data_IF_219092184317
#
_entry.id   IF_219092184317
#
_cell.length_a   1.000
_cell.length_b   1.000
_cell.length_c   1.000
_cell.angle_alpha   90.00
_cell.angle_beta   90.00
_cell.angle_gamma   90.00
#
_symmetry.space_group_name_H-M   'P 1'
#
loop_
_entity.id
_entity.type
_entity.pdbx_description
1 polymer ?
#
# COMPACT_ATOMS: atom_id res chain seq x y z
N UNK A 1 46.01 25.00 -1.03
CA UNK A 1 44.45 25.95 -1.11
C UNK A 1 44.65 27.50 -0.79
N UNK A 2 44.03 28.10 -0.90
CA UNK A 2 43.44 29.75 -0.83
C UNK A 2 44.42 30.73 -1.11
N UNK A 3 45.57 29.34 -2.22
CA UNK A 3 46.84 30.08 -3.22
C UNK A 3 48.06 30.77 -3.24
N UNK A 4 48.09 30.70 -1.21
CA UNK A 4 49.61 31.52 -0.67
C UNK A 4 50.85 30.45 -0.80
N UNK A 5 50.51 29.38 -1.66
CA UNK A 5 51.92 28.72 -1.61
C UNK A 5 52.58 27.93 -0.78
N UNK A 6 51.69 27.93 0.71
CA UNK A 6 51.82 26.78 1.62
C UNK A 6 50.53 25.81 1.13
N UNK A 7 51.18 24.54 2.57
CA UNK A 7 50.61 23.08 2.29
C UNK A 7 49.13 23.48 3.50
N UNK A 8 48.09 23.24 2.74
CA UNK A 8 47.02 23.17 3.92
C UNK A 8 46.19 21.97 3.92
N UNK A 9 45.35 21.45 4.91
CA UNK A 9 45.32 20.21 5.18
C UNK A 9 43.86 20.26 4.92
N UNK A 10 43.13 18.93 4.01
CA UNK A 10 42.39 18.26 4.12
C UNK A 10 41.41 16.73 4.54
N UNK A 11 40.87 16.58 6.12
CA UNK A 11 40.33 16.21 6.36
C UNK A 11 39.03 15.41 6.44
N UNK A 12 38.51 14.12 5.85
CA UNK A 12 37.40 13.55 5.23
C UNK A 12 36.57 13.12 6.79
N UNK A 13 35.47 13.71 7.22
CA UNK A 13 34.77 13.03 8.59
C UNK A 13 33.96 12.05 8.52
N UNK A 14 33.74 11.26 9.29
CA UNK A 14 32.70 10.34 9.62
C UNK A 14 31.33 10.45 9.00
N UNK A 15 30.94 11.85 9.07
CA UNK A 15 29.75 11.92 8.14
C UNK A 15 29.91 11.77 6.69
N UNK A 16 30.87 11.82 6.34
CA UNK A 16 31.19 12.22 4.67
C UNK A 16 32.26 13.61 4.36
N UNK A 17 32.10 14.30 5.51
CA UNK A 17 31.75 16.10 5.22
C UNK A 17 33.76 16.02 4.89
N UNK A 18 34.11 17.15 3.86
CA UNK A 18 35.53 17.25 3.79
C UNK A 18 36.13 18.90 4.55
N UNK A 19 36.78 18.53 5.70
CA UNK A 19 37.07 19.57 6.53
C UNK A 19 38.21 20.21 6.30
N UNK A 20 38.53 21.93 6.11
CA UNK A 20 39.59 22.33 5.54
C UNK A 20 40.63 23.19 6.88
N UNK A 21 42.18 22.85 7.12
CA UNK A 21 42.60 23.28 7.81
C UNK A 21 43.59 24.55 6.84
N UNK A 22 43.60 25.68 6.97
CA UNK A 22 45.00 26.33 6.63
C UNK A 22 45.92 26.44 7.70
N UNK A 23 47.23 26.46 6.72
CA UNK A 23 48.50 26.87 7.00
C UNK A 23 48.53 27.86 7.99
N UNK A 24 48.69 27.84 9.47
CA UNK A 24 49.42 28.97 10.07
C UNK A 24 50.57 29.35 10.46
N UNK A 25 51.35 28.23 10.45
CA UNK A 25 52.61 28.13 10.90
C UNK A 25 53.55 28.87 9.97
N UNK A 26 55.17 29.26 10.34
CA UNK A 26 55.95 29.98 10.14
C UNK A 26 56.20 29.48 8.50
N UNK A 27 56.36 28.29 8.32
CA UNK A 27 56.82 27.41 7.55
C UNK A 27 56.02 26.26 7.06
N UNK A 28 56.30 25.44 5.92
CA UNK A 28 55.58 24.07 5.84
C UNK A 28 56.82 23.11 6.78
N UNK A 29 57.70 23.48 7.50
CA UNK A 29 58.64 22.76 7.64
C UNK A 29 58.51 22.79 9.19
N UNK A 30 57.81 23.17 9.73
CA UNK A 30 56.90 23.57 10.78
C UNK A 30 55.37 23.86 11.15
N UNK A 31 54.48 22.97 10.58
CA UNK A 31 53.54 24.07 10.28
C UNK A 31 52.61 23.72 11.66
N UNK A 32 51.39 24.58 11.50
CA UNK A 32 50.47 24.70 12.37
C UNK A 32 49.18 24.67 11.62
N UNK A 33 47.86 24.03 12.02
CA UNK A 33 46.87 24.47 10.96
C UNK A 33 45.87 24.82 11.90
N UNK A 34 44.92 26.10 11.31
CA UNK A 34 43.55 26.35 11.77
C UNK A 34 42.51 25.87 11.12
N UNK A 35 41.19 25.37 11.82
CA UNK A 35 39.82 25.09 11.33
C UNK A 35 39.44 26.42 10.24
N UNK A 36 39.01 25.65 9.28
CA UNK A 36 38.41 26.68 8.35
C UNK A 36 36.97 26.09 7.56
N UNK A 37 36.56 25.43 8.50
CA UNK A 37 35.51 25.09 8.01
C UNK A 37 35.57 23.64 7.20
N UNK A 38 34.16 23.39 6.15
CA UNK A 38 34.12 22.62 5.12
C UNK A 38 33.76 22.86 3.81
N UNK A 39 34.23 21.62 2.93
CA UNK A 39 34.26 21.78 1.21
C UNK A 39 32.85 22.48 1.73
N UNK A 40 32.20 23.08 0.55
CA UNK A 40 30.87 23.69 0.41
C UNK A 40 30.41 23.43 -0.78
N UNK A 41 29.49 22.52 -1.52
CA UNK A 41 29.06 22.38 -2.52
C UNK A 41 28.14 23.43 -3.12
N UNK A 42 27.31 23.47 -4.19
CA UNK A 42 26.29 23.98 -4.90
C UNK A 42 25.13 23.71 -4.16
N UNK A 43 24.45 22.54 -4.21
CA UNK A 43 23.17 22.76 -3.64
C UNK A 43 23.69 21.46 -2.27
N UNK A 44 22.22 21.82 -1.74
CA UNK A 44 22.12 21.34 -0.29
C UNK A 44 22.43 19.79 -0.29
N UNK A 45 23.25 19.51 0.83
CA UNK A 45 23.02 17.93 1.32
C UNK A 45 22.07 17.26 1.79
N UNK A 46 22.24 16.04 1.78
CA UNK A 46 20.80 14.74 2.84
C UNK A 46 20.41 15.74 3.50
N UNK A 47 21.01 16.40 4.63
CA UNK A 47 20.82 17.11 5.77
C UNK A 47 20.03 18.67 5.82
N UNK A 48 20.17 19.31 4.46
CA UNK A 48 20.49 20.55 4.48
C UNK A 48 21.28 21.50 4.87
N UNK A 49 22.77 21.17 5.04
CA UNK A 49 23.57 21.76 4.89
C UNK A 49 24.42 21.90 3.24
N UNK A 50 25.44 22.73 3.15
CA UNK A 50 26.17 23.05 2.13
C UNK A 50 27.69 22.25 1.88
N UNK A 51 27.46 21.81 3.06
CA UNK A 51 28.68 20.91 3.41
C UNK A 51 29.04 19.54 2.13
N UNK A 52 30.31 19.52 0.87
CA UNK A 52 30.33 18.30 0.17
C UNK A 52 30.53 17.38 0.83
N UNK A 53 28.92 16.43 1.01
CA UNK A 53 29.05 14.77 1.37
C UNK A 53 29.07 13.84 0.15
N UNK A 54 30.17 13.27 0.85
CA UNK A 54 30.54 11.85 -0.56
C UNK A 54 30.27 10.92 0.16
N UNK A 55 29.76 10.71 1.50
CA UNK A 55 29.47 9.87 2.11
C UNK A 55 30.54 8.58 3.03
N UNK A 56 30.18 8.24 4.42
CA UNK A 56 30.50 8.20 5.49
C UNK A 56 32.50 7.66 5.48
N UNK A 57 33.02 8.56 5.90
CA UNK A 57 34.16 7.64 6.22
C UNK A 57 35.00 8.53 5.03
N UNK A 58 34.57 9.73 4.99
CA UNK A 58 35.36 10.29 3.67
C UNK A 58 36.87 10.03 3.66
N UNK A 59 37.86 10.25 2.39
CA UNK A 59 38.91 10.11 1.92
C UNK A 59 39.32 10.59 1.07
N UNK A 60 39.70 12.15 1.24
CA UNK A 60 39.78 13.07 -0.03
C UNK A 60 41.35 12.45 -0.82
N UNK A 61 41.45 12.98 -2.19
CA UNK A 61 42.58 12.35 -3.02
C UNK A 61 42.32 13.96 -3.79
N UNK A 62 43.73 14.86 -3.91
CA UNK A 62 43.39 15.54 -4.53
C UNK A 62 44.58 14.90 -5.97
N UNK A 63 43.95 15.16 -7.04
CA UNK A 63 44.77 14.69 -8.66
C UNK A 63 44.15 15.13 -9.98
N UNK A 64 45.14 15.73 -10.56
CA UNK A 64 45.02 16.45 -12.15
C UNK A 64 44.52 14.86 -12.93
N UNK A 65 42.71 14.65 -12.60
CA UNK A 65 42.44 13.46 -13.93
C UNK A 65 42.41 13.96 -15.23
N UNK A 66 42.10 15.05 -15.27
CA UNK A 66 41.56 14.83 -16.90
C UNK A 66 42.88 15.68 -17.69
N UNK A 67 44.07 16.16 -16.83
CA UNK A 67 45.26 16.59 -17.61
C UNK A 67 45.16 18.11 -18.27
N UNK A 68 44.39 18.98 -17.38
CA UNK A 68 44.03 20.49 -17.46
C UNK A 68 45.06 21.06 -16.62
N UNK A 69 45.95 20.61 -16.29
CA UNK A 69 47.02 21.32 -14.70
C UNK A 69 46.04 21.79 -13.38
N UNK A 70 44.98 21.48 -13.27
CA UNK A 70 44.34 21.77 -12.22
C UNK A 70 44.05 20.21 -11.28
N UNK A 71 44.25 20.36 -10.05
CA UNK A 71 44.00 19.38 -9.25
C UNK A 71 42.85 19.06 -8.68
N UNK A 72 41.78 17.90 -9.56
CA UNK A 72 40.73 17.08 -9.24
C UNK A 72 40.64 17.17 -7.74
N UNK A 73 38.95 16.55 -7.01
CA UNK A 73 39.05 16.24 -6.21
C UNK A 73 37.90 14.64 -6.17
N UNK A 74 38.66 13.74 -5.86
CA UNK A 74 38.16 12.52 -5.40
C UNK A 74 37.75 11.98 -3.79
N UNK A 75 36.58 11.71 -3.96
CA UNK A 75 36.56 11.48 -2.47
C UNK A 75 36.17 9.72 -2.03
N UNK A 76 36.92 9.08 -1.88
CA UNK A 76 36.67 7.79 -1.11
C UNK A 76 35.78 7.96 -0.12
N UNK A 77 35.05 6.73 0.19
CA UNK A 77 34.00 6.38 1.33
C UNK A 77 33.88 5.16 1.66
N UNK A 78 33.37 4.78 3.13
CA UNK A 78 32.78 3.51 3.52
C UNK A 78 31.65 2.90 2.61
N UNK A 79 32.11 1.80 2.03
CA UNK A 79 31.39 1.01 0.91
C UNK A 79 31.13 -0.32 1.76
N UNK A 80 29.74 -0.63 2.02
CA UNK A 80 29.46 -1.86 2.69
C UNK A 80 29.37 -3.15 1.87
N UNK A 81 29.76 -2.42 0.40
CA UNK A 81 29.80 -3.70 -0.63
C UNK A 81 29.94 -2.93 -2.37
N UNK A 82 30.37 -3.22 -3.42
CA UNK A 82 29.81 -2.72 -4.32
C UNK A 82 28.63 -2.72 -5.20
N UNK A 83 28.12 -1.92 -5.10
CA UNK A 83 26.26 -1.56 -5.64
C UNK A 83 26.80 -1.88 -7.11
N UNK A 84 25.69 -2.82 -8.03
CA UNK A 84 25.93 -2.71 -9.46
C UNK A 84 23.94 -2.65 -9.61
N UNK A 85 23.47 -1.62 -10.64
CA UNK A 85 22.92 -1.65 -11.31
C UNK A 85 22.16 -2.52 -11.38
N UNK A 86 20.36 -3.31 -11.43
CA UNK A 86 20.19 -4.60 -11.72
C UNK A 86 20.33 -4.40 -13.40
N UNK A 87 20.70 -3.60 -14.00
CA UNK A 87 20.38 -3.05 -15.57
C UNK A 87 21.47 -3.33 -16.04
N UNK A 88 22.57 -3.91 -15.26
CA UNK A 88 23.61 -3.51 -15.63
C UNK A 88 24.22 -5.21 -16.55
N UNK A 89 25.03 -4.81 -17.65
CA UNK A 89 25.38 -6.24 -18.01
C UNK A 89 25.90 -6.63 -16.98
N UNK A 90 26.96 -6.70 -16.76
CA UNK A 90 27.88 -7.17 -15.62
C UNK A 90 27.79 -7.74 -13.90
N UNK A 91 25.65 -7.55 -13.68
CA UNK A 91 25.31 -7.72 -12.99
C UNK A 91 25.60 -9.60 -12.26
N UNK A 92 26.07 -9.31 -11.52
CA UNK A 92 26.69 -10.86 -11.55
C UNK A 92 25.23 -11.60 -10.87
N UNK A 93 24.38 -11.65 -11.02
CA UNK A 93 22.85 -11.98 -10.72
C UNK A 93 21.87 -12.25 -11.88
N UNK A 94 22.26 -11.78 -12.62
CA UNK A 94 21.04 -11.39 -13.81
C UNK A 94 20.46 -12.49 -14.20
N UNK A 95 20.74 -13.86 -14.01
CA UNK A 95 19.90 -15.05 -14.22
C UNK A 95 19.09 -15.33 -12.69
N UNK A 96 19.12 -15.29 -11.74
CA UNK A 96 18.57 -15.31 -10.56
C UNK A 96 17.22 -14.01 -10.61
N UNK A 97 17.79 -12.84 -11.10
CA UNK A 97 17.11 -11.32 -11.35
C UNK A 97 15.87 -12.12 -12.64
N UNK A 98 16.40 -12.15 -13.31
CA UNK A 98 15.28 -13.12 -14.95
C UNK A 98 14.55 -14.36 -14.21
N UNK A 99 14.78 -14.71 -13.50
CA UNK A 99 13.74 -16.21 -12.77
C UNK A 99 13.45 -15.65 -12.22
N UNK A 100 13.14 -14.24 -10.93
CA UNK A 100 12.33 -13.75 -10.26
C UNK A 100 11.40 -12.90 -10.85
N UNK A 101 11.98 -12.24 -11.85
CA UNK A 101 10.85 -11.42 -12.86
C UNK A 101 10.00 -12.50 -13.42
N UNK A 102 10.35 -13.34 -14.15
CA UNK A 102 9.36 -14.23 -14.41
C UNK A 102 8.14 -15.16 -13.87
N UNK A 103 9.31 -15.40 -12.56
CA UNK A 103 8.33 -16.09 -11.43
C UNK A 103 6.83 -14.88 -11.39
N UNK A 104 7.71 -14.00 -10.78
CA UNK A 104 6.53 -12.38 -10.33
C UNK A 104 5.46 -12.70 -11.69
N UNK A 105 5.92 -12.35 -12.60
CA UNK A 105 5.06 -12.34 -13.79
C UNK A 105 3.74 -13.51 -14.09
N UNK A 106 4.74 -14.62 -14.23
CA UNK A 106 3.73 -15.90 -13.91
C UNK A 106 2.48 -16.29 -12.93
N UNK A 107 3.40 -15.54 -11.50
CA UNK A 107 2.03 -15.69 -10.68
C UNK A 107 1.20 -14.32 -10.59
N UNK A 108 1.28 -13.60 -11.51
CA UNK A 108 0.67 -12.32 -11.76
C UNK A 108 0.89 -11.21 -10.19
N UNK A 109 2.08 -11.22 -9.98
CA UNK A 109 2.61 -10.38 -8.51
C UNK A 109 3.02 -9.14 -9.50
N UNK A 110 2.69 -8.34 -8.85
CA UNK A 110 3.16 -6.94 -9.72
C UNK A 110 4.81 -6.35 -8.57
N UNK A 111 5.06 -5.74 -9.62
CA UNK A 111 6.82 -5.01 -9.47
C UNK A 111 6.65 -3.49 -9.71
N UNK A 112 6.16 -2.97 -8.97
CA UNK A 112 6.73 -0.88 -9.05
C UNK A 112 7.84 -0.59 -8.20
N UNK A 113 8.11 0.19 -8.87
CA UNK A 113 9.61 0.77 -8.03
C UNK A 113 9.46 1.38 -6.80
N UNK A 114 10.62 1.19 -6.17
CA UNK A 114 10.95 1.17 -5.00
C UNK A 114 12.34 2.68 -4.65
N UNK A 115 11.50 3.67 -4.70
CA UNK A 115 12.65 5.02 -5.40
C UNK A 115 13.19 5.57 -4.20
N UNK A 116 14.43 5.95 -4.65
CA UNK A 116 15.68 6.49 -3.76
C UNK A 116 15.82 8.23 -3.94
N UNK A 117 14.76 8.71 -3.26
CA UNK A 117 15.30 9.89 -3.29
C UNK A 117 15.21 10.85 -1.42
N UNK A 118 15.21 11.98 -1.32
CA UNK A 118 15.92 12.50 0.00
C UNK A 118 15.53 13.72 0.40
N UNK A 119 15.83 14.29 1.47
CA UNK A 119 15.01 15.18 2.29
C UNK A 119 15.06 16.80 1.05
N UNK A 120 16.49 16.98 0.61
CA UNK A 120 16.74 18.28 -0.02
C UNK A 120 17.47 18.35 -1.26
N UNK A 121 16.99 17.03 -2.35
CA UNK A 121 17.09 16.29 -3.76
C UNK A 121 16.25 17.26 -3.80
N UNK A 122 17.17 18.32 -5.54
CA UNK A 122 16.62 19.18 -6.37
C UNK A 122 15.55 18.40 -7.37
N UNK A 123 14.33 18.88 -7.81
CA UNK A 123 13.43 18.35 -9.01
C UNK A 123 13.94 18.00 -9.90
N UNK A 124 15.25 18.36 -10.47
CA UNK A 124 16.10 17.67 -11.62
C UNK A 124 16.31 16.38 -11.18
N UNK A 125 16.64 16.11 -9.80
CA UNK A 125 17.78 15.27 -9.55
C UNK A 125 16.31 14.04 -9.12
N UNK A 126 15.12 14.15 -8.44
CA UNK A 126 14.06 13.69 -8.27
C UNK A 126 13.42 12.79 -9.87
N UNK A 127 13.69 14.04 -10.94
CA UNK A 127 13.21 13.52 -12.17
C UNK A 127 14.27 12.71 -12.74
N UNK A 128 15.24 12.46 -12.21
CA UNK A 128 16.66 11.69 -12.88
C UNK A 128 16.37 10.68 -12.45
N UNK A 129 15.79 10.32 -11.28
CA UNK A 129 16.04 9.14 -10.51
C UNK A 129 14.87 8.31 -11.01
N UNK A 130 13.36 8.89 -10.96
CA UNK A 130 13.10 7.96 -11.52
C UNK A 130 12.89 7.69 -13.18
N UNK A 131 13.43 8.68 -13.55
CA UNK A 131 13.90 8.20 -15.33
C UNK A 131 15.00 6.79 -14.89
N UNK A 132 15.77 6.73 -14.53
CA UNK A 132 16.53 5.68 -14.35
C UNK A 132 16.11 4.24 -14.02
N UNK A 133 14.95 4.11 -13.02
CA UNK A 133 14.07 3.38 -12.50
C UNK A 133 13.34 3.10 -14.15
N UNK A 134 12.37 4.02 -14.62
CA UNK A 134 11.68 3.69 -15.89
C UNK A 134 13.03 2.90 -17.05
N UNK A 135 13.97 3.05 -17.21
CA UNK A 135 14.91 2.86 -18.26
C UNK A 135 15.05 1.35 -17.43
N UNK A 136 15.71 0.98 -16.01
CA UNK A 136 15.71 -0.23 -15.77
C UNK A 136 14.86 -1.25 -15.50
N UNK A 137 13.26 -0.86 -15.88
CA UNK A 137 12.14 -1.42 -16.02
C UNK A 137 12.06 -1.60 -17.33
N UNK A 138 11.99 -0.97 -18.35
CA UNK A 138 12.12 -1.12 -19.11
C UNK A 138 13.77 -2.22 -20.22
N UNK A 139 14.42 -2.21 -19.44
CA UNK A 139 15.41 -3.39 -20.15
C UNK A 139 15.34 -4.58 -19.10
N UNK A 140 14.64 -4.63 -17.90
CA UNK A 140 14.24 -5.52 -17.70
C UNK A 140 12.93 -6.04 -17.64
N UNK A 141 12.36 -6.19 -19.04
CA UNK A 141 10.71 -5.80 -19.53
C UNK A 141 9.41 -5.93 -18.56
N UNK A 142 9.85 -5.19 -17.38
CA UNK A 142 8.84 -4.63 -16.16
C UNK A 142 8.26 -3.53 -17.08
N UNK A 143 6.39 -3.68 -17.12
CA UNK A 143 5.63 -2.51 -17.25
C UNK A 143 5.83 -1.57 -16.29
N UNK A 144 5.75 -0.18 -16.96
CA UNK A 144 5.62 1.02 -16.34
C UNK A 144 4.02 1.30 -16.56
N UNK A 145 3.06 0.63 -16.23
CA UNK A 145 1.91 1.09 -16.54
C UNK A 145 0.14 1.06 -15.33
N UNK A 146 0.52 2.26 -14.88
CA UNK A 146 -0.53 2.17 -13.63
C UNK A 146 -0.18 2.02 -12.18
N UNK A 147 1.40 2.14 -12.33
CA UNK A 147 2.08 1.71 -11.13
C UNK A 147 2.15 2.27 -9.79
N UNK A 148 2.43 1.66 -8.80
CA UNK A 148 3.18 2.38 -7.13
C UNK A 148 4.31 3.01 -7.06
N UNK A 149 4.11 3.04 -5.69
CA UNK A 149 5.93 2.88 -5.02
C UNK A 149 5.65 3.01 -3.73
N UNK A 150 6.81 2.89 -2.87
CA UNK A 150 7.37 3.34 -1.65
C UNK A 150 8.21 3.92 -1.54
N UNK A 151 9.36 4.95 -0.42
CA UNK A 151 10.56 5.38 -0.51
C UNK A 151 11.75 4.64 0.01
N UNK A 152 12.72 4.29 -0.36
CA UNK A 152 13.87 3.45 0.16
C UNK A 152 14.32 3.78 1.14
N UNK A 153 14.26 5.73 1.35
CA UNK A 153 14.72 6.19 2.46
C UNK A 153 13.78 6.74 3.50
N UNK A 154 12.19 6.32 3.07
CA UNK A 154 11.20 6.92 3.51
C UNK A 154 10.93 8.40 3.16
N UNK A 155 11.87 9.40 2.77
CA UNK A 155 12.00 10.72 2.68
C UNK A 155 11.12 10.96 1.57
N UNK A 156 10.76 12.37 1.95
CA UNK A 156 10.22 12.98 0.46
C UNK A 156 10.92 14.54 0.91
N UNK A 157 10.85 15.25 -0.06
CA UNK A 157 11.28 17.00 -0.11
C UNK A 157 10.94 17.40 1.40
N UNK A 158 11.99 18.34 1.68
CA UNK A 158 11.37 18.96 3.13
C UNK A 158 10.82 20.65 2.31
N UNK A 159 12.05 21.34 1.96
CA UNK A 159 11.37 22.60 1.14
C UNK A 159 10.28 22.51 0.50
N UNK A 160 10.17 22.07 -0.88
CA UNK A 160 8.70 21.56 -1.25
C UNK A 160 7.84 20.28 -0.97
N UNK A 161 6.95 20.28 0.23
CA UNK A 161 6.57 19.09 0.54
C UNK A 161 5.43 18.56 -0.88
N UNK A 162 4.81 18.83 -1.86
CA UNK A 162 4.61 17.84 -2.56
C UNK A 162 5.48 17.95 -3.85
N UNK A 163 6.64 18.31 -3.87
CA UNK A 163 7.76 17.91 -4.87
C UNK A 163 7.92 16.56 -5.06
N UNK A 164 8.20 15.96 -4.17
CA UNK A 164 8.30 14.31 -4.60
C UNK A 164 6.95 13.81 -5.37
N UNK A 165 5.74 13.88 -4.55
CA UNK A 165 5.14 13.36 -4.86
C UNK A 165 4.17 13.82 -5.96
N UNK A 166 4.62 14.97 -6.36
CA UNK A 166 3.90 15.56 -7.89
C UNK A 166 5.27 14.67 -8.91
N UNK A 167 6.34 14.66 -8.53
CA UNK A 167 7.38 13.92 -9.91
C UNK A 167 6.67 12.77 -9.85
N UNK A 168 6.70 12.02 -8.97
CA UNK A 168 5.84 10.80 -8.95
C UNK A 168 4.29 10.75 -9.98
N UNK A 169 3.69 11.57 -9.69
CA UNK A 169 2.42 11.63 -10.31
C UNK A 169 2.87 12.02 -11.94
N UNK A 170 3.35 12.99 -11.83
CA UNK A 170 3.87 12.94 -13.22
C UNK A 170 4.52 12.14 -14.54
N UNK A 171 5.34 11.02 -13.40
CA UNK A 171 5.66 9.78 -13.73
C UNK A 171 5.01 8.89 -14.40
N UNK A 172 3.64 8.87 -13.80
CA UNK A 172 2.34 8.14 -14.00
C UNK A 172 2.07 7.18 -12.81
N UNK A 173 3.19 7.15 -11.83
CA UNK A 173 2.97 6.46 -10.54
C UNK A 173 2.42 7.31 -9.92
N UNK A 174 0.82 6.65 -9.54
CA UNK A 174 -0.38 7.32 -9.01
C UNK A 174 -0.72 7.10 -7.64
N UNK A 175 0.17 6.05 -6.68
CA UNK A 175 0.18 5.76 -5.24
C UNK A 175 1.21 5.54 -4.79
N UNK A 176 1.33 6.41 -3.38
CA UNK A 176 2.69 6.02 -2.39
C UNK A 176 1.74 5.26 -0.59
N UNK A 177 2.55 3.94 -0.92
CA UNK A 177 2.05 3.57 0.33
C UNK A 177 3.17 3.48 1.30
N UNK A 178 4.15 3.76 1.48
CA UNK A 178 5.29 4.11 2.24
C UNK A 178 6.38 5.14 2.00
N UNK A 179 5.79 6.27 2.51
CA UNK A 179 6.98 7.94 2.98
C UNK A 179 6.58 8.22 4.64
N UNK A 180 7.29 9.35 4.57
CA UNK A 180 7.69 9.79 5.89
C UNK A 180 7.08 11.45 5.44
N UNK A 181 6.36 12.05 6.27
CA UNK A 181 5.88 13.48 5.63
C UNK A 181 6.98 14.37 6.11
N UNK A 182 7.49 15.18 5.29
CA UNK A 182 8.51 16.18 5.88
C UNK A 182 8.33 16.77 7.35
N UNK A 183 9.62 16.77 7.70
CA UNK A 183 9.79 16.69 9.39
C UNK A 183 8.99 16.44 10.14
N UNK A 184 8.44 14.79 9.83
CA UNK A 184 7.75 13.88 10.66
C UNK A 184 9.21 13.53 11.90
N UNK A 185 8.96 13.16 12.83
CA UNK A 185 10.21 12.61 13.85
C UNK A 185 10.56 11.39 13.26
N UNK A 186 10.06 10.48 13.04
CA UNK A 186 9.64 9.10 13.45
C UNK A 186 9.49 8.45 11.81
N UNK A 187 9.94 7.75 11.75
CA UNK A 187 9.93 6.93 10.55
C UNK A 187 8.52 5.91 10.43
N UNK A 188 8.09 6.03 9.38
CA UNK A 188 7.05 5.02 9.01
C UNK A 188 6.93 3.80 9.95
N UNK A 189 6.21 3.38 10.43
CA UNK A 189 5.81 2.41 11.45
C UNK A 189 6.40 2.40 12.98
N UNK A 190 6.92 3.31 13.10
CA UNK A 190 7.91 3.50 14.42
C UNK A 190 7.46 4.49 15.48
N UNK A 191 6.75 5.18 14.82
CA UNK A 191 5.96 6.64 16.13
C UNK A 191 4.63 6.66 16.28
N UNK A 192 4.52 7.27 17.15
CA UNK A 192 2.99 7.22 17.08
C UNK A 192 2.15 7.80 16.30
N UNK A 193 2.21 8.47 15.44
CA UNK A 193 2.39 9.73 14.49
C UNK A 193 1.36 8.25 13.52
N UNK A 194 2.04 7.40 13.33
CA UNK A 194 1.64 6.07 12.08
C UNK A 194 1.06 5.46 13.22
N UNK A 195 0.52 5.81 14.07
CA UNK A 195 -0.25 4.73 15.20
C UNK A 195 -2.16 4.61 13.97
N UNK A 196 -2.16 5.40 13.23
CA UNK A 196 -3.57 5.42 12.35
C UNK A 196 -3.69 5.55 11.04
N UNK A 197 -3.36 4.60 10.70
CA UNK A 197 -3.07 4.84 8.72
C UNK A 197 -4.56 5.21 7.81
N UNK A 198 -4.55 6.22 7.63
CA UNK A 198 -5.77 6.21 6.87
C UNK A 198 -5.18 6.14 5.29
N UNK A 199 -6.03 5.76 4.27
CA UNK A 199 -5.70 6.34 2.84
C UNK A 199 -6.19 7.33 2.58
N UNK A 200 -5.66 8.01 2.18
CA UNK A 200 -6.39 9.64 1.06
C UNK A 200 -5.34 10.09 -0.05
N UNK A 201 -6.24 10.68 -0.46
CA UNK A 201 -6.05 11.49 -2.09
C UNK A 201 -5.72 12.74 -1.94
N UNK A 202 -4.52 12.58 -2.35
CA UNK A 202 -3.46 14.38 -2.12
C UNK A 202 -4.29 15.24 -3.30
N UNK A 203 -4.75 15.96 -2.81
CA UNK A 203 -5.47 17.98 -3.18
C UNK A 203 -4.71 18.44 -4.07
N UNK A 204 -5.23 19.06 -5.01
CA UNK A 204 -5.00 20.67 -5.76
C UNK A 204 -4.93 21.61 -4.50
N UNK A 205 -4.19 22.55 -5.38
CA UNK A 205 -4.51 24.30 -4.37
C UNK A 205 -5.50 24.40 -4.02
N UNK A 206 -6.99 24.17 -4.23
CA UNK A 206 -8.31 24.68 -4.42
C UNK A 206 -8.91 23.36 -3.41
N UNK A 207 -8.22 22.41 -2.66
CA UNK A 207 -8.87 21.55 -2.05
C UNK A 207 -9.14 20.21 -2.42
N UNK A 208 -9.60 19.95 -3.61
CA UNK A 208 -10.05 18.55 -4.36
C UNK A 208 -8.79 17.91 -5.02
N UNK A 209 -8.96 16.62 -4.73
CA UNK A 209 -8.49 15.83 -5.64
C UNK A 209 -8.92 15.70 -7.18
N UNK A 210 -7.04 15.81 -7.88
CA UNK A 210 -7.06 15.96 -8.99
C UNK A 210 -6.97 14.23 -10.03
N UNK A 211 -8.63 14.11 -9.78
CA UNK A 211 -8.74 12.55 -10.40
C UNK A 211 -8.62 12.36 -11.24
N UNK A 212 -8.07 13.31 -12.65
CA UNK A 212 -7.31 12.90 -13.84
C UNK A 212 -6.06 12.20 -13.66
N UNK A 213 -5.24 12.72 -12.63
CA UNK A 213 -4.06 12.13 -12.64
C UNK A 213 -4.08 11.90 -10.63
N UNK A 214 -4.55 10.89 -10.16
CA UNK A 214 -4.86 10.85 -8.99
C UNK A 214 -3.67 10.02 -8.21
N UNK A 215 -3.19 11.13 -7.05
CA UNK A 215 -1.79 10.52 -6.19
C UNK A 215 -2.51 10.16 -4.85
N UNK A 216 -2.77 8.38 -4.50
CA UNK A 216 -3.07 8.01 -3.47
C UNK A 216 -2.01 7.90 -2.26
N UNK A 217 -2.45 8.39 -1.34
CA UNK A 217 -1.25 7.83 -0.20
C UNK A 217 -1.55 6.95 0.59
N UNK A 218 -0.56 6.48 1.43
CA UNK A 218 -1.00 5.42 2.59
C UNK A 218 0.21 5.08 3.76
N UNK A 219 0.41 5.01 4.58
CA UNK A 219 1.02 4.28 5.44
C UNK A 219 0.97 3.06 5.95
N UNK A 220 2.27 2.50 6.24
CA UNK A 220 1.96 0.89 6.39
C UNK A 220 1.87 0.87 8.29
N UNK A 221 1.28 -0.28 8.78
CA UNK A 221 0.93 -0.35 10.02
C UNK A 221 2.01 -0.78 11.18
N UNK A 222 1.72 0.20 12.24
CA UNK A 222 2.58 -0.30 13.15
C UNK A 222 3.52 -1.59 12.84
N UNK A 223 4.46 -1.55 13.54
CA UNK A 223 4.74 -2.62 13.75
C UNK A 223 4.27 -3.88 14.62
N UNK A 224 4.27 -5.15 14.22
CA UNK A 224 3.52 -6.10 15.39
C UNK A 224 4.58 -6.55 16.57
N UNK A 225 4.11 -6.44 17.86
CA UNK A 225 5.48 -6.43 18.63
C UNK A 225 4.62 -7.70 19.66
N UNK A 226 4.75 -8.83 20.18
CA UNK A 226 3.92 -9.19 21.33
C UNK A 226 4.87 -9.28 22.69
N UNK A 227 4.65 -9.63 23.61
CA UNK A 227 5.16 -9.77 24.73
C UNK A 227 5.20 -8.05 25.60
N UNK A 228 6.26 -7.83 26.53
CA UNK A 228 6.25 -7.04 27.14
C UNK A 228 5.91 -5.92 26.86
N UNK A 229 6.51 -5.44 25.37
CA UNK A 229 5.87 -4.44 24.35
C UNK A 229 5.11 -4.88 23.38
N UNK A 230 3.89 -5.21 23.57
CA UNK A 230 3.27 -5.75 22.40
C UNK A 230 2.27 -4.62 22.01
N UNK A 231 1.97 -4.65 20.41
CA UNK A 231 2.10 -3.14 20.05
C UNK A 231 0.40 -4.27 19.65
N UNK A 232 -0.44 -5.16 19.61
CA UNK A 232 -1.92 -6.15 19.44
C UNK A 232 -2.68 -5.20 19.21
N UNK A 233 -2.99 -4.43 20.48
CA UNK A 233 -3.72 -3.43 20.88
C UNK A 233 -4.09 -2.54 19.68
N UNK A 234 -3.03 -2.21 19.10
CA UNK A 234 -3.35 -1.33 17.98
C UNK A 234 -4.21 -1.95 16.79
N UNK A 235 -3.44 -3.33 16.49
CA UNK A 235 -4.51 -4.09 15.49
C UNK A 235 -5.72 -4.29 16.18
N UNK A 236 -6.19 -4.93 17.39
CA UNK A 236 -7.49 -4.54 17.31
C UNK A 236 -8.32 -3.03 17.86
N UNK A 237 -7.59 -2.19 17.42
CA UNK A 237 -8.33 -0.56 17.46
C UNK A 237 -8.18 -0.33 15.75
N UNK A 238 -7.60 -0.65 14.90
CA UNK A 238 -7.45 -1.71 13.77
C UNK A 238 -9.22 -2.28 12.95
N UNK A 239 -8.84 -2.92 13.90
CA UNK A 239 -10.28 -3.61 13.17
C UNK A 239 -11.56 -2.99 13.79
N UNK A 240 -11.56 -2.45 14.52
CA UNK A 240 -12.91 -1.90 15.66
C UNK A 240 -13.28 -0.70 14.86
N UNK A 241 -12.26 0.01 14.20
CA UNK A 241 -12.90 0.90 13.07
C UNK A 241 -12.80 0.59 11.68
N UNK A 242 -12.95 -0.68 11.43
CA UNK A 242 -12.74 -1.20 9.79
C UNK A 242 -11.89 -0.92 9.08
N UNK A 243 -10.27 -0.17 9.79
CA UNK A 243 -9.20 0.39 8.77
C UNK A 243 -8.91 -0.75 8.07
N UNK A 244 -7.75 -0.71 6.73
CA UNK A 244 -6.92 -1.30 6.33
C UNK A 244 -5.61 -1.73 7.23
N UNK A 245 -5.32 -2.48 6.83
CA UNK A 245 -3.53 -2.64 7.36
C UNK A 245 -2.90 -3.21 6.32
N UNK A 246 -2.15 -2.17 6.43
CA UNK A 246 -1.02 -2.44 5.25
C UNK A 246 0.25 -2.93 5.69
N UNK A 247 0.97 -4.09 5.30
CA UNK A 247 2.46 -4.78 6.25
C UNK A 247 3.14 -4.66 4.81
N UNK A 248 4.39 -4.04 5.31
CA UNK A 248 5.81 -3.69 4.69
C UNK A 248 6.76 -4.74 5.89
N UNK A 249 7.56 -5.63 4.68
CA UNK A 249 9.07 -6.27 5.53
C UNK A 249 10.29 -5.97 4.73
N UNK A 250 11.16 -5.83 5.34
CA UNK A 250 12.70 -6.09 4.48
C UNK A 250 12.51 -7.69 4.35
N UNK A 251 12.41 -8.53 3.73
CA UNK A 251 12.40 -9.93 3.91
C UNK A 251 14.11 -10.31 4.15
N UNK A 252 14.94 -9.88 3.54
CA UNK A 252 16.06 -10.03 3.29
C UNK A 252 17.15 -10.09 4.95
N UNK A 253 16.35 -9.49 5.68
CA UNK A 253 16.62 -9.58 6.94
C UNK A 253 16.53 -10.77 7.58
N UNK A 254 15.61 -11.32 7.64
CA UNK A 254 15.16 -12.52 8.48
C UNK A 254 15.70 -13.49 7.47
N UNK A 255 15.94 -13.93 6.37
CA UNK A 255 16.74 -15.21 5.90
C UNK A 255 17.94 -15.23 5.93
N UNK A 256 18.52 -16.32 5.85
CA UNK A 256 17.61 -17.59 5.91
C UNK A 256 17.50 -18.33 7.09
N UNK A 257 17.97 -17.43 8.54
CA UNK A 257 18.27 -17.94 9.63
C UNK A 257 16.69 -17.62 10.33
N UNK A 258 16.04 -16.74 10.08
CA UNK A 258 15.40 -15.99 10.69
C UNK A 258 13.66 -15.99 10.46
N UNK A 259 13.30 -16.61 9.49
CA UNK A 259 12.36 -17.13 9.03
C UNK A 259 10.77 -17.45 9.52
N UNK A 260 11.24 -17.98 10.95
CA UNK A 260 10.62 -17.96 11.71
C UNK A 260 9.70 -16.92 12.22
N UNK A 261 10.32 -15.56 12.52
CA UNK A 261 10.01 -14.45 12.59
C UNK A 261 8.65 -13.96 11.98
N UNK A 262 8.91 -13.84 10.47
CA UNK A 262 7.97 -14.28 9.56
C UNK A 262 6.98 -14.92 9.59
N UNK A 263 6.99 -16.45 9.86
CA UNK A 263 5.78 -16.85 10.12
C UNK A 263 4.54 -17.05 11.29
N UNK A 264 5.24 -15.82 12.13
CA UNK A 264 5.00 -15.50 13.10
C UNK A 264 3.78 -14.09 12.94
N UNK A 265 4.18 -13.67 12.36
CA UNK A 265 3.19 -12.14 11.61
C UNK A 265 2.19 -12.73 10.67
N UNK A 266 2.36 -13.92 10.34
CA UNK A 266 1.70 -14.46 8.95
C UNK A 266 0.24 -14.90 9.74
N UNK A 267 0.60 -15.59 10.85
CA UNK A 267 0.04 -16.78 11.56
C UNK A 267 -1.15 -15.11 12.60
N UNK A 268 -0.70 -14.28 12.76
CA UNK A 268 -1.38 -13.17 13.72
C UNK A 268 -2.63 -12.69 12.75
N UNK A 269 -1.81 -12.41 11.74
CA UNK A 269 -2.62 -11.66 10.49
C UNK A 269 -3.21 -12.36 9.79
N UNK A 270 -3.18 -13.91 9.63
CA UNK A 270 -4.43 -15.22 9.29
C UNK A 270 -5.59 -15.01 10.41
N UNK A 271 -5.02 -14.83 11.76
CA UNK A 271 -5.78 -14.85 12.61
C UNK A 271 -7.11 -13.61 12.81
N UNK A 272 -6.56 -12.75 12.74
CA UNK A 272 -6.99 -11.24 12.91
C UNK A 272 -8.26 -10.88 11.37
N UNK A 273 -7.28 -11.62 10.71
CA UNK A 273 -8.10 -12.18 9.06
C UNK A 273 -9.93 -13.02 9.42
N UNK A 274 -9.18 -13.89 10.19
CA UNK A 274 -10.77 -14.34 10.46
C UNK A 274 -11.17 -13.85 11.01
N UNK A 275 -11.15 -13.52 12.09
CA UNK A 275 -11.86 -12.75 13.21
C UNK A 275 -12.62 -11.71 13.02
N UNK A 276 -12.17 -10.66 12.39
CA UNK A 276 -12.78 -9.79 11.54
C UNK A 276 -13.14 -9.51 10.47
N UNK A 277 -12.90 -10.65 9.55
CA UNK A 277 -13.82 -11.01 8.17
C UNK A 277 -12.63 -9.89 7.00
N UNK A 278 -11.54 -9.57 7.49
CA UNK A 278 -10.32 -8.92 6.54
C UNK A 278 -10.54 -10.08 4.78
N UNK A 279 -9.83 -9.19 3.92
CA UNK A 279 -9.30 -10.37 2.96
C UNK A 279 -7.55 -9.79 3.12
N UNK A 280 -6.99 -10.55 2.51
CA UNK A 280 -5.72 -10.46 1.69
C UNK A 280 -5.77 -9.71 0.38
N UNK A 281 -4.78 -8.93 0.32
CA UNK A 281 -4.75 -8.34 -1.07
C UNK A 281 -3.10 -7.99 -1.25
N UNK A 282 -2.96 -7.90 -2.54
CA UNK A 282 -1.38 -7.18 -2.97
C UNK A 282 -1.74 -5.62 -2.51
N UNK A 283 -0.34 -5.27 -2.60
CA UNK A 283 -0.56 -3.51 -2.57
C UNK A 283 -1.49 -2.98 -3.12
N UNK A 284 -1.63 -3.01 -4.77
CA UNK A 284 -2.06 -3.01 -5.76
C UNK A 284 -3.29 -3.14 -6.02
N UNK A 285 -3.65 -4.39 -5.24
CA UNK A 285 -5.04 -4.59 -5.64
C UNK A 285 -5.58 -3.44 -4.32
N UNK A 286 -5.44 -3.79 -3.10
CA UNK A 286 -5.65 -2.39 -1.74
C UNK A 286 -5.88 -1.03 -2.49
N UNK A 287 -5.01 -0.50 -2.94
CA UNK A 287 -5.17 1.18 -4.03
C UNK A 287 -6.00 0.84 -5.20
N UNK A 288 -6.01 0.31 -5.94
CA UNK A 288 -7.04 0.03 -6.80
C UNK A 288 -8.69 0.14 -6.03
N UNK A 289 -8.56 -1.11 -5.28
CA UNK A 289 -9.82 -1.11 -4.05
C UNK A 289 -9.97 0.52 -3.59
N UNK A 290 -9.34 1.06 -2.89
CA UNK A 290 -9.11 2.53 -2.10
C UNK A 290 -9.84 2.98 -3.20
N UNK A 291 -9.15 3.04 -4.57
CA UNK A 291 -9.49 4.58 -5.21
C UNK A 291 -11.02 4.50 -5.61
N UNK A 292 -11.58 3.30 -5.68
CA UNK A 292 -12.86 2.92 -6.22
C UNK A 292 -13.90 3.35 -5.01
N UNK A 293 -13.69 2.68 -3.65
CA UNK A 293 -14.03 3.41 -2.51
C UNK A 293 -14.29 4.95 -2.63
N UNK A 294 -13.25 5.39 -2.18
CA UNK A 294 -13.30 6.61 -2.42
C UNK A 294 -13.64 7.51 -3.20
N UNK A 295 -13.90 7.24 -4.32
CA UNK A 295 -14.57 8.33 -5.59
C UNK A 295 -15.50 7.71 -6.37
N UNK A 296 -16.24 6.63 -5.62
CA UNK A 296 -17.96 6.27 -6.26
C UNK A 296 -18.85 7.25 -4.90
N UNK A 297 -19.68 7.50 -5.94
CA UNK A 297 -20.42 8.46 -5.22
C UNK A 297 -21.92 7.41 -4.45
N UNK A 298 -22.73 7.75 -3.86
CA UNK A 298 -23.49 6.75 -3.03
C UNK A 298 -24.70 7.63 -2.81
N UNK A 299 -25.44 6.78 -3.38
CA UNK A 299 -27.49 7.68 -3.14
C UNK A 299 -28.26 6.41 -2.46
N UNK A 300 -28.57 7.42 -1.29
CA UNK A 300 -29.57 6.49 -0.64
C UNK A 300 -31.10 7.41 -0.50
N UNK A 301 -31.71 6.01 -0.95
CA UNK A 301 -32.90 6.48 -1.27
C UNK A 301 -34.14 5.49 -0.92
N UNK A 302 -35.82 6.46 -0.77
CA UNK A 302 -36.58 5.68 -0.39
C UNK A 302 -37.50 5.87 -1.41
N UNK A 303 -38.65 5.28 -1.85
CA UNK A 303 -39.86 5.42 -2.96
C UNK A 303 -40.90 6.32 -1.72
N UNK A 304 -41.28 7.52 -2.05
CA UNK A 304 -42.42 8.07 -0.77
C UNK A 304 -43.91 6.74 -0.86
N UNK A 305 -43.88 6.55 -1.83
CA UNK A 305 -45.08 5.14 -1.44
C UNK A 305 -44.85 4.84 -0.70
N UNK A 306 -43.88 3.93 -0.62
CA UNK A 306 -43.29 3.08 0.59
C UNK A 306 -43.11 3.43 1.93
N UNK A 307 -42.92 5.19 2.22
CA UNK A 307 -43.08 5.85 3.47
C UNK A 307 -44.56 5.81 3.94
N UNK A 308 -45.65 6.42 2.70
CA UNK A 308 -46.49 6.53 3.09
C UNK A 308 -47.27 5.56 3.69
N UNK A 309 -47.10 4.14 2.74
CA UNK A 309 -47.51 2.62 3.54
C UNK A 309 -46.97 2.06 5.03
N UNK A 310 -45.95 2.58 5.22
CA UNK A 310 -45.08 2.34 6.62
C UNK A 310 -46.25 2.81 7.00
N UNK A 311 -46.22 4.36 7.00
CA UNK A 311 -47.17 5.13 7.80
C UNK A 311 -48.02 4.76 8.48
N UNK A 312 -49.36 4.67 7.25
CA UNK A 312 -50.27 3.72 7.56
C UNK A 312 -50.45 2.70 8.41
N UNK A 313 -49.49 1.87 8.11
CA UNK A 313 -49.34 0.14 8.68
C UNK A 313 -48.71 0.46 9.95
N UNK A 314 -48.51 1.49 10.66
CA UNK A 314 -47.75 1.96 11.88
C UNK A 314 -49.32 2.77 12.44
N UNK A 315 -49.73 3.40 11.57
CA UNK A 315 -51.15 4.10 12.34
C UNK A 315 -51.90 3.01 12.82
N UNK A 316 -52.05 1.84 12.44
CA UNK A 316 -52.75 0.63 12.74
C UNK A 316 -52.53 -0.40 13.00
N UNK A 317 -51.17 0.10 13.77
CA UNK A 317 -50.19 -0.84 14.85
C UNK A 317 -50.05 -1.77 14.41
N UNK A 318 -49.33 -2.11 12.84
CA UNK A 318 -48.73 -3.12 12.28
C UNK A 318 -47.45 -2.95 12.42
N UNK A 319 -46.39 -3.88 12.35
CA UNK A 319 -45.09 -4.20 12.27
C UNK A 319 -44.58 -3.60 11.19
N UNK A 320 -43.70 -2.88 10.54
CA UNK A 320 -43.16 -2.18 9.63
C UNK A 320 -41.65 -2.57 9.32
N UNK A 321 -41.11 -2.80 8.07
CA UNK A 321 -39.73 -3.40 7.55
C UNK A 321 -39.34 -1.90 6.84
N UNK A 322 -38.59 -0.74 7.42
CA UNK A 322 -38.24 0.24 6.93
C UNK A 322 -37.27 -0.37 5.63
N UNK A 323 -37.71 -0.02 4.85
CA UNK A 323 -36.58 -0.40 3.28
C UNK A 323 -35.74 0.82 2.43
N UNK A 324 -34.62 0.60 2.52
CA UNK A 324 -33.41 1.90 1.83
C UNK A 324 -32.91 1.29 0.86
N UNK A 325 -32.75 2.27 -0.27
CA UNK A 325 -32.11 1.46 -1.69
C UNK A 325 -31.03 2.26 -1.38
N UNK A 326 -29.99 1.33 -1.96
CA UNK A 326 -28.74 2.13 -2.42
C UNK A 326 -28.36 2.08 -3.88
N UNK A 327 -27.72 3.00 -4.68
CA UNK A 327 -26.97 2.75 -5.89
C UNK A 327 -25.85 3.52 -5.28
N UNK A 328 -24.88 2.96 -6.10
CA UNK A 328 -23.28 2.97 -6.57
C UNK A 328 -23.24 3.74 -8.28
N UNK A 329 -22.76 4.88 -8.03
CA UNK A 329 -22.51 5.85 -9.24
C UNK A 329 -20.61 5.95 -9.30
N UNK A 330 -20.27 4.54 -10.33
CA UNK A 330 -18.47 5.02 -10.56
C UNK A 330 -18.00 5.93 -11.52
N UNK A 331 -19.19 6.70 -11.84
CA UNK A 331 -18.74 7.40 -13.37
C UNK A 331 -17.68 8.70 -13.49
N UNK A 332 -17.31 9.06 -12.06
CA UNK A 332 -16.41 9.47 -11.55
C UNK A 332 -14.99 9.06 -11.12
N UNK A 333 -15.39 7.44 -11.10
CA UNK A 333 -13.79 6.74 -10.50
C UNK A 333 -12.72 6.42 -11.63
N UNK A 334 -11.54 7.11 -11.00
CA UNK A 334 -10.31 6.71 -12.71
C UNK A 334 -10.04 5.91 -12.73
N UNK A 335 -9.63 5.47 -14.16
CA UNK A 335 -8.88 4.87 -14.81
C UNK A 335 -8.04 3.51 -14.02
N UNK A 336 -7.20 4.29 -12.83
CA UNK A 336 -6.29 3.78 -12.55
C UNK A 336 -6.89 2.26 -11.35
N UNK A 337 -8.20 2.62 -11.12
CA UNK A 337 -8.72 2.11 -10.18
C UNK A 337 -9.32 -0.01 -11.15
N UNK A 338 -8.46 0.48 -12.30
CA UNK A 338 -8.86 -0.78 -13.74
C UNK A 338 -10.10 -1.14 -12.87
N UNK A 339 -9.71 -2.93 -13.23
CA UNK A 339 -11.12 -3.68 -12.88
C UNK A 339 -12.06 -3.85 -11.38
N UNK A 340 -11.37 -3.23 -10.64
CA UNK A 340 -11.78 -2.94 -9.69
C UNK A 340 -13.00 -1.70 -9.52
N UNK A 341 -13.17 -0.74 -10.86
CA UNK A 341 -14.26 0.25 -10.80
C UNK A 341 -15.47 -0.11 -10.90
N UNK A 342 -16.24 0.06 -10.10
CA UNK A 342 -17.39 -0.23 -9.37
C UNK A 342 -18.02 -1.76 -8.68
N UNK A 343 -17.26 -2.27 -8.00
CA UNK A 343 -16.85 -3.31 -6.61
C UNK A 343 -17.17 -2.55 -5.29
N UNK A 344 -17.91 -1.29 -5.21
CA UNK A 344 -18.02 -0.56 -4.25
C UNK A 344 -18.45 -1.64 -3.02
N UNK A 345 -17.77 -1.42 -1.78
CA UNK A 345 -18.30 -2.32 -0.64
C UNK A 345 -19.16 -1.36 0.35
N UNK A 346 -19.83 -1.50 1.88
CA UNK A 346 -20.41 -0.75 2.54
C UNK A 346 -20.87 -1.10 3.68
N UNK A 347 -20.75 -0.79 4.33
CA UNK A 347 -20.73 -0.78 5.93
C UNK A 347 -21.90 -0.44 6.47
N UNK A 348 -23.14 -1.14 7.57
CA UNK A 348 -24.02 -0.22 7.95
C UNK A 348 -24.79 -0.64 8.96
N UNK A 349 -24.24 0.82 9.92
CA UNK A 349 -24.21 0.89 11.30
C UNK A 349 -25.72 1.15 11.72
N UNK A 350 -26.68 0.65 12.76
CA UNK A 350 -27.80 1.14 12.96
C UNK A 350 -27.63 2.03 14.12
N UNK A 351 -28.40 3.07 13.48
CA UNK A 351 -28.68 4.60 13.94
C UNK A 351 -29.98 4.05 15.29
N UNK A 352 -29.98 4.72 16.16
CA UNK A 352 -31.11 4.52 17.80
C UNK A 352 -32.63 3.72 17.34
N UNK A 353 -32.93 4.55 16.20
CA UNK A 353 -34.36 3.81 15.99
C UNK A 353 -34.63 2.80 15.28
N UNK A 354 -33.42 1.77 14.93
CA UNK A 354 -33.31 0.61 14.60
C UNK A 354 -32.56 -0.39 15.21
N UNK A 355 -32.15 0.26 16.20
CA UNK A 355 -31.19 -0.43 17.41
C UNK A 355 -31.98 -2.34 17.84
N UNK A 356 -33.46 -2.45 17.98
CA UNK A 356 -33.46 -3.60 18.04
C UNK A 356 -33.98 -4.29 16.84
N UNK A 357 -34.07 -4.04 15.50
CA UNK A 357 -33.80 -4.67 14.32
C UNK A 357 -32.55 -5.26 13.70
N UNK A 358 -32.96 -5.98 13.07
CA UNK A 358 -31.91 -6.66 12.36
C UNK A 358 -31.40 -5.97 10.80
N UNK A 359 -30.68 -5.69 10.16
CA UNK A 359 -30.50 -4.85 9.14
C UNK A 359 -29.62 -6.26 8.25
N UNK A 360 -30.79 -6.45 7.05
CA UNK A 360 -30.95 -7.56 6.03
C UNK A 360 -30.96 -7.16 4.62
N UNK A 361 -30.17 -7.54 3.37
CA UNK A 361 -29.97 -7.06 2.38
C UNK A 361 -30.20 -8.28 1.19
N UNK A 362 -30.45 -8.02 -0.26
CA UNK A 362 -30.27 -8.52 -1.33
C UNK A 362 -29.44 -8.87 -1.40
N UNK A 363 -27.94 -8.04 -1.42
CA UNK A 363 -27.07 -8.49 -2.13
C UNK A 363 -26.20 -9.80 -1.81
N UNK A 364 -25.67 -9.85 -2.85
CA UNK A 364 -25.07 -11.17 -2.74
C UNK A 364 -23.63 -11.48 -2.15
N UNK A 365 -22.82 -10.66 -1.54
CA UNK A 365 -21.45 -10.40 -0.84
C UNK A 365 -22.85 -9.57 0.60
N UNK A 366 -22.53 -10.64 1.73
CA UNK A 366 -23.40 -9.71 2.81
C UNK A 366 -22.18 -10.66 3.78
N UNK A 367 -22.65 -10.02 5.08
CA UNK A 367 -22.03 -10.27 6.08
C UNK A 367 -22.46 -9.55 7.18
N UNK A 368 -23.08 -9.82 8.27
CA UNK A 368 -23.23 -9.28 9.65
C UNK A 368 -22.65 -10.23 10.50
N UNK A 369 -21.96 -8.84 11.22
CA UNK A 369 -20.59 -8.93 12.56
C UNK A 369 -20.54 -7.69 13.11
N UNK A 370 -20.76 -8.25 14.94
CA UNK A 370 -20.11 -6.93 15.44
C UNK A 370 -21.52 -5.83 15.61
N UNK A 371 -22.38 -6.36 15.02
CA UNK A 371 -24.11 -5.60 14.92
C UNK A 371 -24.46 -4.31 13.75
N UNK A 372 -23.24 -4.88 12.97
CA UNK A 372 -22.96 -3.82 11.94
C UNK A 372 -23.19 -5.15 10.45
N UNK A 373 -23.87 -4.56 9.31
CA UNK A 373 -24.34 -5.13 8.50
C UNK A 373 -23.07 -4.70 7.39
N UNK A 374 -22.22 -5.76 6.54
CA UNK A 374 -21.57 -5.33 5.56
C UNK A 374 -22.52 -6.26 4.12
N UNK A 375 -21.84 -5.33 3.47
CA UNK A 375 -22.62 -5.27 1.82
C UNK A 375 -21.47 -5.00 0.47
N UNK A 376 -21.80 -5.91 -0.95
CA UNK A 376 -21.52 -5.57 -1.72
C UNK A 376 -22.36 -4.58 -2.49
N UNK A 377 -22.05 -3.82 -3.17
CA UNK A 377 -23.14 -2.90 -3.45
C UNK A 377 -22.62 -2.26 -5.11
N UNK A 378 -22.47 -3.48 -6.09
CA UNK A 378 -22.06 -3.07 -7.27
C UNK A 378 -23.11 -2.26 -8.08
N UNK A 379 -23.69 -2.16 -8.37
CA UNK A 379 -24.63 -1.33 -8.84
C UNK A 379 -25.75 -0.68 -7.94
N UNK A 380 -26.75 -1.45 -7.37
CA UNK A 380 -27.54 -1.42 -6.29
C UNK A 380 -27.99 -2.28 -5.69
N UNK A 381 -28.41 -2.19 -4.03
CA UNK A 381 -28.75 -2.97 -3.50
C UNK A 381 -30.18 -2.37 -2.27
N UNK A 382 -30.61 -3.58 -1.85
CA UNK A 382 -31.81 -3.08 -0.88
C UNK A 382 -31.16 -3.04 0.34
N UNK A 383 -31.75 -2.53 1.90
CA UNK A 383 -31.57 -2.68 3.30
C UNK A 383 -32.41 -2.42 3.65
N UNK A 384 -32.96 -3.37 4.70
CA UNK A 384 -34.35 -3.50 5.14
C UNK A 384 -33.79 -3.71 7.13
N UNK A 385 -34.81 -3.25 7.09
CA UNK A 385 -34.90 -3.25 8.77
C UNK A 385 -35.84 -4.23 9.53
N UNK A 386 -35.44 -5.89 9.23
CA UNK A 386 -36.39 -6.43 10.07
C UNK A 386 -36.64 -7.11 11.93
N UNK A 387 -37.85 -7.44 12.01
CA UNK A 387 -37.80 -8.27 13.38
C UNK A 387 -36.20 -8.67 13.91
N UNK A 388 -36.11 -8.88 15.29
CA UNK A 388 -35.05 -9.62 15.45
C UNK A 388 -34.83 -11.43 15.10
N UNK A 389 -33.66 -11.99 14.74
CA UNK A 389 -33.62 -13.07 14.34
C UNK A 389 -33.79 -13.64 12.90
N UNK A 390 -34.34 -12.33 11.66
CA UNK A 390 -33.81 -12.71 10.75
C UNK A 390 -32.99 -12.34 9.97
N UNK A 391 -32.17 -11.87 10.05
CA UNK A 391 -30.60 -12.17 9.63
C UNK A 391 -29.75 -13.62 9.78
N UNK A 392 -30.11 -14.23 11.20
CA UNK A 392 -29.29 -15.62 11.32
C UNK A 392 -29.95 -16.12 10.24
N UNK A 393 -31.78 -16.72 10.08
CA UNK A 393 -32.50 -17.42 9.48
C UNK A 393 -32.72 -17.37 7.74
N UNK A 394 -32.26 -15.68 7.57
CA UNK A 394 -31.88 -15.61 6.01
C UNK A 394 -30.37 -16.02 5.43
N UNK A 395 -29.09 -15.69 6.43
CA UNK A 395 -28.20 -16.01 6.04
C UNK A 395 -27.97 -17.84 6.22
N UNK A 396 -28.40 -18.30 6.95
CA UNK A 396 -28.33 -19.78 7.09
C UNK A 396 -29.60 -20.14 5.85
N UNK A 397 -30.25 -19.71 5.53
CA UNK A 397 -31.30 -20.52 4.53
C UNK A 397 -30.32 -20.99 3.42
N UNK A 398 -29.89 -20.05 2.78
CA UNK A 398 -29.33 -20.09 1.60
C UNK A 398 -27.84 -19.56 1.20
N UNK A 399 -27.14 -20.46 0.36
CA UNK A 399 -25.42 -20.01 -0.19
C UNK A 399 -25.42 -18.18 -0.62
N UNK A 400 -24.56 -17.56 0.31
CA UNK A 400 -24.13 -16.22 -0.23
C UNK A 400 -22.72 -16.46 0.00
N UNK A 401 -22.19 -15.06 -0.45
CA UNK A 401 -20.54 -15.14 -0.55
C UNK A 401 -20.25 -14.02 0.98
N UNK A 402 -19.72 -14.40 1.18
CA UNK A 402 -19.37 -13.31 2.68
C UNK A 402 -18.36 -12.17 2.77
N UNK A 403 -17.14 -12.77 1.89
CA UNK A 403 -16.16 -11.20 1.25
C UNK A 403 -15.22 -11.88 -0.10
N UNK A 404 -15.14 -10.75 -0.81
CA UNK A 404 -14.27 -11.25 -1.77
C UNK A 404 -13.01 -10.28 -2.11
N UNK A 405 -11.89 -10.51 -2.16
CA UNK A 405 -10.97 -9.26 -2.57
C UNK A 405 -10.71 -9.43 -3.83
N UNK A 406 -11.17 -9.27 -5.05
CA UNK A 406 -11.34 -9.27 -6.09
C UNK A 406 -12.55 -8.77 -6.77
N UNK A 407 -12.83 -8.17 -7.74
CA UNK A 407 -14.00 -8.35 -8.49
C UNK A 407 -14.45 -9.20 -9.52
N UNK A 408 -15.42 -9.54 -9.40
CA UNK A 408 -16.07 -11.37 -9.70
C UNK A 408 -17.90 -10.80 -10.46
N UNK A 409 -18.10 -12.41 -11.36
CA UNK A 409 -19.02 -12.61 -11.64
C UNK A 409 -19.82 -13.31 -10.98
N UNK A 410 -21.22 -13.71 -10.74
CA UNK A 410 -21.43 -15.25 -10.11
C UNK A 410 -22.92 -15.12 -11.40
N UNK A 411 -22.34 -16.69 -11.96
CA UNK A 411 -23.33 -17.01 -12.42
C UNK A 411 -24.49 -18.76 -12.04
N UNK A 412 -25.63 -18.62 -11.52
CA UNK A 412 -26.24 -19.42 -10.98
C UNK A 412 -26.90 -20.51 -12.04
N UNK A 413 -26.33 -21.20 -11.77
CA UNK A 413 -27.41 -22.72 -13.27
C UNK A 413 -27.83 -23.89 -12.36
N UNK A 414 -28.77 -24.36 -12.32
CA UNK A 414 -29.70 -25.32 -11.44
C UNK A 414 -28.67 -25.49 -10.15
N UNK A 415 -27.90 -26.54 -9.75
CA UNK A 415 -27.30 -26.70 -8.76
C UNK A 415 -25.99 -26.16 -8.59
N UNK A 416 -25.27 -25.60 -9.32
CA UNK A 416 -23.85 -25.02 -9.66
C UNK A 416 -23.85 -23.59 -9.72
N UNK A 417 -23.15 -22.81 -9.07
CA UNK A 417 -22.57 -21.84 -9.25
C UNK A 417 -21.21 -21.39 -9.86
N UNK A 418 -21.24 -20.11 -10.41
CA UNK A 418 -20.19 -20.19 -12.03
C UNK A 418 -19.46 -18.83 -11.31
N UNK A 419 -18.63 -18.97 -10.28
CA UNK A 419 -17.83 -17.75 -10.25
C UNK A 419 -16.65 -17.60 -10.78
N UNK A 420 -16.72 -16.28 -11.26
CA UNK A 420 -15.90 -15.84 -12.13
C UNK A 420 -14.53 -14.45 -11.59
N UNK A 421 -13.25 -14.40 -11.08
CA UNK A 421 -12.54 -13.61 -10.90
C UNK A 421 -12.51 -12.79 -12.03
N UNK A 422 -12.24 -11.47 -11.88
CA UNK A 422 -12.05 -10.41 -12.57
C UNK A 422 -10.84 -9.64 -12.48
N UNK A 423 -9.98 -10.30 -11.68
CA UNK A 423 -8.73 -9.92 -11.45
C UNK A 423 -7.60 -10.76 -11.18
N UNK A 424 -6.18 -10.51 -12.11
CA UNK A 424 -5.46 -11.65 -11.75
C UNK A 424 -4.72 -10.95 -10.17
N UNK A 425 -3.36 -12.13 -10.02
CA UNK A 425 -2.79 -12.07 -8.24
C UNK A 425 -3.19 -12.58 -7.65
N UNK A 426 -3.24 -12.35 -5.67
CA UNK A 426 -4.32 -13.18 -5.01
C UNK A 426 -5.82 -13.17 -5.20
N UNK A 427 -6.88 -14.10 -5.14
CA UNK A 427 -7.96 -14.00 -5.87
C UNK A 427 -8.33 -15.03 -4.39
N UNK A 428 -9.26 -14.55 -3.32
CA UNK A 428 -9.67 -15.23 -2.40
C UNK A 428 -11.51 -14.53 -2.23
N UNK A 429 -12.10 -15.67 -2.29
CA UNK A 429 -13.60 -15.37 -2.13
C UNK A 429 -13.77 -16.48 -0.72
N UNK A 430 -14.60 -16.31 0.65
CA UNK A 430 -15.26 -16.88 1.47
C UNK A 430 -16.74 -16.92 0.98
N UNK A 431 -17.33 -18.21 1.19
CA UNK A 431 -19.25 -18.18 1.25
C UNK A 431 -19.13 -19.02 2.08
N UNK A 432 -20.79 -18.72 2.73
CA UNK A 432 -21.65 -19.53 3.30
C UNK A 432 -22.52 -20.64 2.32
N UNK A 433 -22.21 -21.94 2.99
CA UNK A 433 -23.38 -22.72 1.80
C UNK A 433 -23.62 -23.83 3.41
N UNK A 434 -25.02 -24.00 2.86
CA UNK A 434 -26.05 -24.79 4.47
C UNK A 434 -26.03 -26.14 3.68
N UNK A 435 -25.66 -26.92 2.52
CA UNK A 435 -25.01 -28.24 2.13
C UNK A 435 -23.53 -27.90 1.68
N UNK A 436 -22.93 -28.91 2.07
CA UNK A 436 -21.03 -29.84 1.86
C UNK A 436 -21.25 -29.15 0.43
N UNK A 437 -20.37 -28.32 -0.05
CA UNK A 437 -20.12 -27.95 -1.98
C UNK A 437 -18.63 -28.69 -2.70
N UNK A 438 -19.24 -29.39 -3.42
CA UNK A 438 -18.03 -29.51 -4.65
C UNK A 438 -17.47 -28.23 -4.66
N UNK A 439 -16.20 -28.25 -5.11
CA UNK A 439 -15.97 -27.53 -5.82
C UNK A 439 -14.58 -27.66 -6.95
N UNK A 440 -14.85 -27.47 -8.01
CA UNK A 440 -14.08 -27.35 -9.51
C UNK A 440 -13.33 -26.21 -9.83
N UNK A 441 -11.88 -26.38 -10.48
CA UNK A 441 -10.96 -25.25 -10.70
C UNK A 441 -9.38 -25.62 -10.81
N UNK A 442 -8.61 -24.95 -11.58
CA UNK A 442 -7.76 -24.98 -11.21
C UNK A 442 -6.73 -24.08 -9.85
N UNK A 443 -5.57 -25.12 -9.65
CA UNK A 443 -4.86 -24.71 -8.61
C UNK A 443 -5.68 -23.74 -7.33
N UNK A 444 -6.68 -24.60 -7.47
CA UNK A 444 -7.28 -23.95 -5.61
C UNK A 444 -6.90 -24.47 -4.48
N UNK A 445 -6.94 -23.60 -3.37
CA UNK A 445 -6.57 -24.27 -2.33
C UNK A 445 -7.95 -23.77 -1.30
N UNK A 446 -8.58 -24.91 -1.05
CA UNK A 446 -9.89 -25.19 -0.20
C UNK A 446 -9.73 -25.19 1.26
N UNK A 447 -10.56 -24.19 2.26
CA UNK A 447 -10.55 -24.17 3.31
C UNK A 447 -12.19 -24.31 4.21
N UNK A 448 -12.24 -25.61 4.72
CA UNK A 448 -13.48 -25.65 5.40
C UNK A 448 -13.99 -25.54 6.41
N UNK A 449 -14.65 -24.88 7.22
CA UNK A 449 -15.27 -25.27 8.49
C UNK A 449 -16.68 -26.15 8.10
N UNK A 450 -17.08 -27.16 7.90
CA UNK A 450 -18.42 -28.27 7.40
C UNK A 450 -19.22 -27.80 8.87
N UNK A 451 -18.88 -27.55 9.95
CA UNK A 451 -20.30 -27.15 11.33
C UNK A 451 -20.61 -25.84 10.89
N UNK A 452 -19.63 -24.80 10.32
CA UNK A 452 -20.52 -23.79 10.09
C UNK A 452 -20.96 -23.57 8.37
N UNK A 453 -20.60 -24.22 7.76
CA UNK A 453 -21.05 -23.85 6.38
C UNK A 453 -20.24 -22.97 5.70
N UNK A 454 -19.01 -23.08 6.23
CA UNK A 454 -18.27 -21.54 5.65
C UNK A 454 -17.09 -22.68 5.19
N UNK A 455 -16.90 -21.44 3.93
CA UNK A 455 -15.24 -22.03 2.90
C UNK A 455 -14.82 -21.16 2.50
N UNK A 456 -13.35 -21.17 2.44
CA UNK A 456 -12.45 -20.30 2.00
C UNK A 456 -12.29 -20.80 0.75
N UNK A 457 -12.00 -19.98 -0.50
CA UNK A 457 -11.39 -20.92 -1.42
C UNK A 457 -10.11 -19.58 -1.90
N UNK A 458 -9.19 -19.98 -2.13
CA UNK A 458 -7.70 -18.74 -2.50
C UNK A 458 -7.37 -19.63 -3.90
N UNK A 459 -6.79 -19.02 -4.57
CA UNK A 459 -6.36 -19.10 -5.99
C UNK A 459 -5.31 -17.95 -5.89
N UNK A 460 -3.85 -18.43 -6.73
CA UNK A 460 -3.20 -17.32 -7.40
C UNK A 460 -2.78 -17.61 -9.01
N UNK A 461 -2.01 -16.32 -9.22
CA UNK A 461 -2.39 -16.14 -10.84
C UNK A 461 -3.25 -15.37 -11.25
N UNK A 462 -3.31 -16.04 -12.80
CA UNK A 462 -4.66 -15.27 -13.74
C UNK A 462 -5.53 -15.31 -13.06
N UNK A 463 -6.34 -14.39 -13.65
CA UNK A 463 -8.26 -15.02 -12.92
C UNK A 463 -8.92 -15.87 -12.94
N UNK A 464 -9.17 -16.70 -11.97
CA UNK A 464 -9.45 -17.83 -12.36
C UNK A 464 -11.35 -18.10 -12.60
N UNK A 465 -11.47 -19.26 -12.70
CA UNK A 465 -13.27 -19.91 -12.66
C UNK A 465 -13.10 -21.03 -11.64
N UNK A 466 -14.13 -20.84 -10.73
CA UNK A 466 -14.59 -21.95 -9.50
C UNK A 466 -15.69 -21.87 -10.14
N UNK A 467 -15.81 -23.79 -10.24
CA UNK A 467 -17.36 -23.84 -10.44
C UNK A 467 -17.94 -24.78 -8.83
N UNK A 468 -19.15 -24.01 -8.02
CA UNK A 468 -19.15 -24.36 -7.13
C UNK A 468 -20.73 -25.55 -6.99
N UNK A 469 -20.83 -26.62 -6.94
CA UNK A 469 -21.94 -27.63 -7.16
C UNK A 469 -22.30 -28.02 -5.73
N UNK A 470 -23.24 -27.31 -5.43
CA UNK A 470 -24.28 -28.33 -4.15
C UNK A 470 -25.24 -28.85 -4.12
N UNK A 471 -24.91 -30.53 -4.06
CA UNK A 471 -25.33 -31.30 -3.88
C UNK A 471 -26.89 -31.78 -3.27
N UNK A 472 -27.71 -32.19 -3.94
CA UNK A 472 -28.69 -32.07 -2.92
C UNK A 472 -29.03 -33.12 -2.01
#
# INVERSE_FOLDING_TARGET
MNGDGRLDLVVGGLEGDLRVYLQTGSSNADPAWAENGAIEAATLNQVGGRELVGGHNAVPLWADLNGDGLDDLIAGQLEFGMPKPIDDPGFPYAGQLKEFIDYSRANALELYPHIYVHNYTSDEQERQEIELHRQAFAKLGIPWEHTGTNQHTWRINNPDRAQTLDNERDAGIWFNFGFKPSYAEHDPRLGPEYSWGLPFLMSDPSGEPLLTKPMMLHTPAPVLRKGAYATTDLFDAYAALDLPIDYFEHIEYHFPLRVGELTEFVTYLDGLRNLYGYNFMTETQMARSFLNAMTTEVELYRPWREVLLDRARRLLGQETEPRFRVRADASAVPQQAAEYRGTLGLAVERGQAYAARDAVTDAEVRDTRGGKLYLGVPDQAEIRFAPPGTTQAEDTAAFHLLRVNVPYTLETRDESRILRFGADGMQQVQLYSPVKPVFEGTDLRIEGDEARGIYTITHFGEAGTVTIRSPK
#
